data_IF_644721100165
#
_entry.id   IF_644721100165
#
_cell.length_a   1.000
_cell.length_b   1.000
_cell.length_c   1.000
_cell.angle_alpha   90.00
_cell.angle_beta   90.00
_cell.angle_gamma   90.00
#
_symmetry.space_group_name_H-M   'P 1'
#
loop_
_entity.id
_entity.type
_entity.pdbx_description
1 polymer ?
#
# COMPACT_ATOMS: atom_id res chain seq x y z
N UNK A 1 4.37 13.96 12.40
CA UNK A 1 3.65 13.90 11.55
C UNK A 1 3.44 14.64 9.95
N UNK A 2 4.26 14.51 8.90
CA UNK A 2 4.13 15.48 8.17
C UNK A 2 2.37 16.40 7.89
N UNK A 3 2.26 17.50 8.30
CA UNK A 3 1.38 18.89 7.80
C UNK A 3 1.57 19.35 6.62
N UNK A 4 0.50 19.72 5.57
CA UNK A 4 0.94 20.17 3.90
C UNK A 4 -0.35 20.85 4.33
N UNK A 5 0.27 22.47 3.36
CA UNK A 5 -0.68 23.19 3.45
C UNK A 5 -0.83 23.52 1.78
N UNK A 6 -1.88 23.48 1.52
CA UNK A 6 -2.77 23.92 0.25
C UNK A 6 -2.56 25.89 0.05
N UNK A 7 -1.20 26.29 -1.22
CA UNK A 7 -1.24 27.91 -0.89
C UNK A 7 -1.95 27.60 -2.30
N UNK A 8 -2.90 29.21 -2.37
CA UNK A 8 -2.94 29.80 -3.87
C UNK A 8 -2.19 30.72 -4.33
N UNK A 9 -1.78 30.80 -5.02
CA UNK A 9 -1.44 32.04 -6.34
C UNK A 9 -2.13 32.22 -7.58
N UNK A 10 -2.27 33.72 -6.96
CA UNK A 10 -3.42 34.20 -8.70
C UNK A 10 -2.09 34.68 -9.68
N UNK A 11 -2.17 33.78 -10.96
CA UNK A 11 -1.64 34.22 -11.88
C UNK A 11 -2.46 35.07 -13.12
N UNK A 12 -1.64 35.25 -14.20
CA UNK A 12 -2.25 36.02 -15.29
C UNK A 12 -3.52 34.60 -16.23
N UNK A 13 -3.35 33.53 -15.33
CA UNK A 13 -3.94 31.96 -16.05
C UNK A 13 -4.84 31.78 -14.65
N UNK A 14 -4.97 32.31 -14.03
CA UNK A 14 -5.95 31.78 -12.71
C UNK A 14 -4.84 30.95 -11.82
N UNK A 15 -5.86 30.79 -10.53
CA UNK A 15 -5.13 30.37 -9.55
C UNK A 15 -4.36 28.84 -10.00
N UNK A 16 -3.11 29.02 -9.17
CA UNK A 16 -2.42 27.80 -9.72
C UNK A 16 -2.30 27.25 -7.89
N UNK A 17 -3.45 25.90 -7.90
CA UNK A 17 -2.91 24.92 -6.84
C UNK A 17 -1.90 24.18 -6.53
N UNK A 18 -0.74 24.79 -5.76
CA UNK A 18 0.20 23.64 -5.25
C UNK A 18 0.27 23.26 -4.01
N UNK A 19 0.89 21.89 -3.70
CA UNK A 19 1.12 21.23 -2.42
C UNK A 19 2.25 21.17 -1.83
N UNK A 20 2.23 21.61 -1.00
CA UNK A 20 3.70 21.45 0.40
C UNK A 20 3.66 20.87 1.01
N UNK A 21 4.50 19.92 1.70
CA UNK A 21 4.87 19.25 2.46
C UNK A 21 5.78 19.76 3.78
N UNK A 22 5.52 19.67 4.49
CA UNK A 22 6.05 19.92 6.11
C UNK A 22 6.80 19.21 6.75
N UNK A 23 7.85 19.17 6.42
CA UNK A 23 9.29 18.31 7.29
C UNK A 23 9.63 18.97 8.55
N UNK A 24 9.04 17.43 9.56
CA UNK A 24 10.01 17.54 10.81
C UNK A 24 10.98 17.93 11.15
N UNK A 25 12.00 18.31 11.65
CA UNK A 25 13.59 18.24 12.25
C UNK A 25 13.50 18.18 13.45
N UNK A 26 13.87 17.51 14.06
CA UNK A 26 14.24 17.29 15.31
C UNK A 26 16.16 18.28 15.52
N UNK A 27 16.13 19.02 15.97
CA UNK A 27 17.81 19.47 16.53
C UNK A 27 18.44 18.66 17.63
N UNK A 28 19.46 18.81 17.44
CA UNK A 28 19.95 18.01 18.69
C UNK A 28 19.81 19.17 20.36
N UNK A 29 19.80 20.23 19.93
CA UNK A 29 19.19 21.24 20.76
C UNK A 29 17.60 21.47 21.49
N UNK A 30 16.97 20.02 21.29
CA UNK A 30 15.53 20.15 21.15
C UNK A 30 14.64 21.08 20.89
N UNK A 31 14.86 22.11 19.61
CA UNK A 31 13.95 22.63 18.97
C UNK A 31 13.45 22.10 18.10
N UNK A 32 12.10 21.90 17.66
CA UNK A 32 11.67 21.54 16.75
C UNK A 32 11.52 22.30 15.32
N UNK A 33 12.45 22.32 14.46
CA UNK A 33 12.69 22.95 13.15
C UNK A 33 11.65 22.62 12.30
N UNK A 34 10.39 23.55 11.23
CA UNK A 34 10.17 22.45 10.21
C UNK A 34 10.79 23.26 9.03
N UNK A 35 10.96 22.31 8.22
CA UNK A 35 10.89 22.95 6.47
C UNK A 35 10.03 22.32 5.59
N UNK A 36 9.51 23.05 4.83
CA UNK A 36 8.57 23.31 3.71
C UNK A 36 9.08 22.82 2.08
N UNK A 37 9.22 22.05 1.53
CA UNK A 37 9.31 21.55 0.33
C UNK A 37 8.19 21.57 -0.98
N UNK A 38 8.11 21.77 -1.52
CA UNK A 38 7.17 22.34 -2.87
C UNK A 38 7.32 20.30 -3.79
N UNK A 39 6.21 19.93 -3.79
CA UNK A 39 5.75 18.63 -4.51
C UNK A 39 6.89 17.88 -5.22
N UNK A 40 7.63 19.03 -6.32
CA UNK A 40 8.37 18.85 -6.95
C UNK A 40 9.69 18.15 -6.86
N UNK A 41 10.15 18.73 -5.42
CA UNK A 41 11.25 18.55 -4.58
C UNK A 41 11.17 17.02 -3.40
N UNK A 42 9.30 16.43 -3.52
CA UNK A 42 9.63 14.99 -2.94
C UNK A 42 9.74 14.16 -3.38
N UNK A 43 10.14 13.10 -2.69
CA UNK A 43 10.38 11.66 -3.08
C UNK A 43 9.01 11.20 -3.60
N UNK A 44 9.18 10.31 -4.69
CA UNK A 44 8.22 9.73 -5.26
C UNK A 44 7.20 9.08 -4.22
N UNK A 45 7.91 7.77 -3.44
CA UNK A 45 7.19 7.66 -2.20
C UNK A 45 6.59 8.40 -1.10
N UNK A 46 7.01 9.93 -1.47
CA UNK A 46 6.17 10.80 -0.55
C UNK A 46 4.81 10.77 -0.86
N UNK A 47 4.89 10.99 -2.20
CA UNK A 47 3.85 11.21 -3.07
C UNK A 47 3.11 10.48 -3.12
N UNK A 48 3.36 9.20 -3.42
CA UNK A 48 2.62 8.00 -3.49
C UNK A 48 1.81 7.59 -2.11
N UNK A 49 2.72 8.05 -1.24
CA UNK A 49 2.04 7.51 0.31
C UNK A 49 1.04 8.62 0.41
N UNK A 50 1.33 9.77 -0.03
CA UNK A 50 0.29 10.88 0.40
C UNK A 50 -0.97 10.36 -0.57
N UNK A 51 -1.29 10.29 -1.36
CA UNK A 51 -2.11 10.14 -2.70
C UNK A 51 -3.09 9.21 -2.19
N UNK A 52 -2.15 7.85 -2.02
CA UNK A 52 -2.63 6.52 -1.11
C UNK A 52 -3.78 6.68 -0.27
N UNK A 53 -3.08 7.65 0.80
CA UNK A 53 -3.10 7.72 2.24
C UNK A 53 -5.03 8.35 2.05
N UNK A 54 -4.74 9.57 0.75
CA UNK A 54 -6.22 10.01 0.60
C UNK A 54 -7.11 9.20 0.17
N UNK A 55 -6.40 8.44 -0.18
CA UNK A 55 -8.07 7.36 -0.86
C UNK A 55 -8.04 6.37 0.01
N UNK A 56 -7.44 6.36 0.47
CA UNK A 56 -8.19 5.15 1.46
C UNK A 56 -8.65 5.68 2.45
N UNK A 57 -8.63 7.15 2.60
CA UNK A 57 -9.72 7.91 4.13
C UNK A 57 -11.12 8.18 3.22
N UNK A 58 -10.65 8.69 1.59
CA UNK A 58 -12.40 8.74 0.97
C UNK A 58 -12.77 7.32 1.23
N UNK A 59 -12.47 6.00 0.89
CA UNK A 59 -12.85 4.79 0.72
C UNK A 59 -14.20 4.35 2.36
N UNK A 60 -12.83 4.56 3.23
CA UNK A 60 -13.70 4.62 4.53
C UNK A 60 -14.72 5.25 5.04
N UNK A 61 -14.17 7.03 4.54
CA UNK A 61 -15.96 7.90 4.88
C UNK A 61 -16.67 7.73 3.66
N UNK A 62 -16.79 6.68 3.36
CA UNK A 62 -17.88 6.68 2.21
C UNK A 62 -18.29 5.31 1.38
N UNK A 63 -17.66 3.90 2.77
CA UNK A 63 -17.92 2.60 2.07
C UNK A 63 -17.91 1.86 1.08
N UNK A 64 -16.79 2.51 0.34
CA UNK A 64 -16.36 2.45 -1.51
C UNK A 64 -15.45 1.30 -1.14
N UNK A 65 -15.10 1.31 -2.81
CA UNK A 65 -14.24 0.32 -3.05
C UNK A 65 -13.53 0.59 -3.68
N UNK A 66 -12.18 0.53 -3.60
CA UNK A 66 -10.78 1.07 -4.12
C UNK A 66 -9.99 -0.70 -4.35
N UNK A 67 -9.47 -0.63 -5.73
CA UNK A 67 -8.47 -1.14 -6.42
C UNK A 67 -7.20 -0.62 -6.85
N UNK A 68 -5.78 -1.51 -6.05
CA UNK A 68 -4.48 -0.54 -6.44
C UNK A 68 -3.68 -1.40 -6.78
N UNK A 69 -3.05 -1.34 -8.35
CA UNK A 69 -2.02 -2.15 -8.67
C UNK A 69 -0.57 -1.78 -7.88
N UNK A 70 -0.34 -3.21 -7.76
CA UNK A 70 1.58 -3.27 -7.20
C UNK A 70 1.69 -1.90 -6.05
N UNK A 71 0.82 -2.32 -5.10
CA UNK A 71 0.96 -1.62 -3.92
C UNK A 71 2.17 -0.88 -3.57
N UNK A 72 3.12 -1.83 -3.52
CA UNK A 72 4.49 -2.04 -3.07
C UNK A 72 5.35 -0.89 -4.09
N UNK A 73 4.86 -0.57 -5.21
CA UNK A 73 5.71 0.38 -6.14
C UNK A 73 5.58 2.05 -5.56
N UNK A 74 7.58 1.98 -5.00
CA UNK A 74 7.93 3.72 -3.93
C UNK A 74 7.67 3.43 -2.86
N UNK A 75 7.02 2.27 -2.29
CA UNK A 75 6.37 2.25 -1.28
C UNK A 75 7.37 1.17 0.13
N UNK A 76 7.61 1.80 1.05
CA UNK A 76 9.01 0.83 2.12
C UNK A 76 7.51 0.32 2.67
N UNK A 77 7.93 -1.41 2.66
CA UNK A 77 7.14 -2.45 2.89
C UNK A 77 6.29 -1.85 4.40
N UNK A 78 6.77 -1.20 5.22
CA UNK A 78 6.23 -1.03 6.74
C UNK A 78 5.11 -0.22 6.23
N UNK A 79 5.11 0.49 5.29
CA UNK A 79 4.10 1.75 5.13
C UNK A 79 2.86 1.07 4.23
N UNK A 80 3.32 -0.39 3.68
CA UNK A 80 2.27 -0.83 3.32
C UNK A 80 1.35 -1.97 4.01
N UNK A 81 2.54 -2.54 4.90
CA UNK A 81 1.66 -2.96 6.30
C UNK A 81 0.48 -2.42 7.43
N UNK A 82 1.08 -0.80 7.35
CA UNK A 82 0.50 0.09 8.11
C UNK A 82 -1.18 0.57 7.28
N UNK A 83 -1.12 0.41 5.93
CA UNK A 83 -2.11 1.05 5.60
C UNK A 83 -2.85 0.00 5.20
N UNK A 84 -2.64 -1.19 5.26
CA UNK A 84 -3.79 -2.17 5.74
C UNK A 84 -4.38 -2.62 6.65
N UNK A 85 -3.15 -2.59 7.55
CA UNK A 85 -3.76 -2.11 9.11
C UNK A 85 -4.65 -1.46 9.33
N UNK A 86 -4.35 -0.22 9.31
CA UNK A 86 -5.44 1.00 9.42
C UNK A 86 -6.67 1.01 8.71
N UNK A 87 -6.99 0.12 7.27
CA UNK A 87 -7.88 -0.26 6.56
C UNK A 87 -9.01 -1.27 7.34
N UNK A 88 -7.98 -2.04 7.94
CA UNK A 88 -8.83 -2.96 8.41
C UNK A 88 -8.98 -3.35 9.71
N UNK A 89 -8.55 -1.61 10.48
CA UNK A 89 -9.42 -1.19 11.63
C UNK A 89 -10.73 -0.35 11.69
N UNK A 90 -10.46 0.65 11.16
CA UNK A 90 -11.41 2.01 10.27
C UNK A 90 -12.66 1.47 9.41
N UNK A 91 -12.45 0.06 8.87
CA UNK A 91 -13.11 0.02 7.92
C UNK A 91 -14.46 -0.88 8.11
N UNK A 92 -16.06 -0.36 8.02
CA UNK A 92 -16.90 -0.90 7.80
C UNK A 92 -17.27 -2.08 6.96
N UNK A 93 -17.70 -0.81 5.76
CA UNK A 93 -18.22 -1.80 4.78
C UNK A 93 -17.29 -1.41 3.47
N UNK A 94 -16.38 -0.76 3.59
CA UNK A 94 -15.27 -0.06 2.18
C UNK A 94 -14.87 -1.63 2.09
N UNK A 95 -14.46 -1.63 1.05
CA UNK A 95 -13.69 -2.92 0.22
C UNK A 95 -12.20 -2.10 -0.23
N UNK A 96 -11.07 -3.20 -0.38
CA UNK A 96 -9.78 -2.54 -1.02
C UNK A 96 -9.77 -3.93 -1.45
N UNK A 97 -9.43 -3.98 -2.46
CA UNK A 97 -8.81 -4.90 -3.68
C UNK A 97 -7.10 -4.09 -3.72
N UNK A 98 -5.84 -5.03 -3.29
CA UNK A 98 -4.69 -5.03 -3.70
C UNK A 98 -3.90 -5.84 -4.92
N UNK A 99 -2.88 -5.16 -5.88
CA UNK A 99 -2.04 -6.64 -5.99
C UNK A 99 -0.64 -5.99 -5.87
N UNK A 100 0.04 -7.24 -5.91
CA UNK A 100 1.34 -6.94 -5.19
C UNK A 100 2.79 -8.29 -5.64
N UNK A 101 3.60 -7.99 -5.72
CA UNK A 101 4.80 -9.08 -5.79
C UNK A 101 5.57 -9.14 -4.49
N UNK A 102 4.94 -8.20 -3.46
CA UNK A 102 5.75 -8.15 -1.90
C UNK A 102 5.50 -9.72 -1.37
N UNK A 103 5.88 -10.82 -1.19
CA UNK A 103 5.86 -11.75 -0.77
C UNK A 103 5.69 -11.34 0.93
N UNK A 104 6.19 -10.13 1.55
CA UNK A 104 6.56 -10.10 2.54
C UNK A 104 5.08 -9.84 3.73
N UNK A 105 4.06 -9.98 3.05
CA UNK A 105 2.38 -9.91 3.58
C UNK A 105 2.24 -11.13 3.53
N UNK A 106 2.65 -12.07 2.91
CA UNK A 106 2.76 -13.70 3.35
C UNK A 106 3.03 -14.04 4.98
N UNK A 107 3.70 -13.23 5.33
CA UNK A 107 4.36 -13.52 6.57
C UNK A 107 3.69 -13.14 7.92
N UNK A 108 2.99 -12.00 7.57
CA UNK A 108 1.91 -11.12 8.32
C UNK A 108 0.94 -11.66 8.90
N UNK A 109 0.79 -12.80 9.24
CA UNK A 109 -0.11 -14.06 9.11
C UNK A 109 -1.80 -13.31 10.20
N UNK A 110 -1.02 -12.29 11.22
CA UNK A 110 -2.36 -11.71 12.32
C UNK A 110 -2.91 -10.18 11.24
N UNK A 111 -2.29 -9.90 10.38
CA UNK A 111 -2.74 -9.15 9.15
C UNK A 111 -4.01 -9.46 8.40
N UNK A 112 -3.50 -10.46 7.45
CA UNK A 112 -4.04 -11.03 6.54
C UNK A 112 -4.92 -12.40 7.09
N UNK A 113 -6.40 -12.60 6.91
CA UNK A 113 -7.36 -13.78 6.88
C UNK A 113 -6.38 -14.34 5.61
N UNK A 114 -6.40 -16.05 5.64
CA UNK A 114 -6.15 -16.82 4.50
C UNK A 114 -7.42 -16.60 3.46
N UNK A 115 -8.51 -16.22 3.51
CA UNK A 115 -9.64 -16.45 2.43
C UNK A 115 -9.26 -15.14 1.65
N UNK A 116 -8.63 -13.98 2.43
CA UNK A 116 -8.28 -12.62 1.78
C UNK A 116 -7.25 -13.15 0.70
N UNK A 117 -6.38 -13.71 0.45
CA UNK A 117 -5.39 -14.29 -0.16
C UNK A 117 -5.59 -14.97 -1.27
N UNK A 118 -5.05 -13.99 -2.67
CA UNK A 118 -5.32 -15.33 -3.87
C UNK A 118 -4.32 -14.82 -4.60
N UNK A 119 -3.60 -15.84 -5.73
CA UNK A 119 -2.69 -16.00 -6.31
C UNK A 119 -3.23 -16.26 -7.52
N UNK A 120 -2.50 -15.30 -8.86
CA UNK A 120 -2.07 -14.93 -10.26
C UNK A 120 -1.04 -16.29 -10.92
N UNK A 121 -1.61 -17.14 -11.69
CA UNK A 121 -0.70 -17.47 -12.31
C UNK A 121 -0.81 -17.09 -14.01
N UNK A 122 0.24 -17.12 -15.00
CA UNK A 122 0.60 -17.15 -16.54
C UNK A 122 0.82 -18.77 -16.45
N UNK A 123 -0.57 -18.70 -17.28
CA UNK A 123 0.00 -20.55 -18.41
C UNK A 123 0.46 -20.50 -19.26
N UNK A 124 1.19 -21.49 -20.01
CA UNK A 124 2.00 -21.51 -21.54
C UNK A 124 1.26 -20.41 -22.19
N UNK A 125 -0.18 -20.93 -22.46
CA UNK A 125 -0.74 -20.45 -23.72
C UNK A 125 -1.43 -19.00 -23.44
N UNK A 126 -0.60 -18.21 -22.55
CA UNK A 126 -0.92 -17.02 -21.81
C UNK A 126 -1.95 -16.60 -21.47
N UNK A 127 -3.32 -17.59 -21.37
CA UNK A 127 -3.83 -17.75 -20.57
C UNK A 127 -3.77 -16.64 -19.09
N UNK A 128 -4.41 -16.86 -17.81
CA UNK A 128 -4.56 -16.42 -16.95
C UNK A 128 -5.54 -16.94 -15.53
N UNK A 129 -5.20 -17.45 -14.75
CA UNK A 129 -5.97 -18.00 -13.42
C UNK A 129 -5.41 -17.70 -12.27
N UNK A 130 -7.05 -17.28 -11.79
CA UNK A 130 -7.05 -17.12 -10.54
C UNK A 130 -7.29 -18.62 -9.17
N UNK A 131 -6.71 -17.83 -8.42
CA UNK A 131 -7.09 -19.31 -7.20
C UNK A 131 -6.66 -18.31 -5.76
N UNK A 132 -7.78 -19.29 -4.50
CA UNK A 132 -7.28 -18.65 -3.61
C UNK A 132 -6.83 -19.33 -2.67
N UNK A 133 -5.91 -18.93 -1.71
CA UNK A 133 -4.87 -19.65 -0.80
C UNK A 133 -5.90 -21.07 0.08
N UNK A 134 -7.33 -20.65 0.34
CA UNK A 134 -8.06 -22.02 0.64
C UNK A 134 -8.26 -22.81 -0.10
N UNK A 135 -7.82 -23.06 -1.18
CA UNK A 135 -7.92 -24.17 -1.76
C UNK A 135 -6.46 -25.32 -1.26
N UNK A 136 -5.71 -24.83 -1.27
CA UNK A 136 -4.71 -25.61 -1.02
C UNK A 136 -4.81 -26.02 0.79
N UNK A 137 -4.68 -27.91 0.42
CA UNK A 137 -4.66 -28.50 2.11
C UNK A 137 -3.67 -28.47 2.91
N UNK A 138 -4.12 -28.50 4.01
CA UNK A 138 -3.10 -28.64 5.23
C UNK A 138 -2.63 -27.18 5.77
N UNK A 139 -3.23 -26.35 5.13
CA UNK A 139 -2.83 -25.04 5.68
C UNK A 139 -2.60 -24.87 7.28
N UNK A 140 -3.14 -25.67 7.99
CA UNK A 140 -2.82 -25.15 9.40
C UNK A 140 -1.60 -26.19 9.33
N UNK A 141 -0.96 -26.97 8.90
CA UNK A 141 0.31 -27.23 9.33
C UNK A 141 1.49 -26.57 8.82
N UNK A 142 1.23 -25.40 7.83
CA UNK A 142 2.41 -25.02 7.18
C UNK A 142 2.92 -23.49 8.33
N UNK A 143 4.14 -23.43 8.98
CA UNK A 143 4.66 -22.46 9.97
C UNK A 143 4.83 -21.09 9.17
N UNK A 144 4.77 -21.02 7.98
CA UNK A 144 5.16 -19.88 7.59
C UNK A 144 4.86 -19.71 5.68
N UNK A 145 3.41 -19.49 5.33
CA UNK A 145 3.13 -18.60 3.62
C UNK A 145 4.21 -18.43 3.32
N UNK A 146 4.80 -17.15 3.80
CA UNK A 146 5.78 -17.03 3.22
C UNK A 146 7.22 -17.70 2.54
N UNK A 147 7.67 -18.75 3.12
CA UNK A 147 8.56 -19.73 2.96
C UNK A 147 8.07 -20.59 2.04
N UNK A 148 6.17 -21.29 2.57
CA UNK A 148 5.97 -21.82 1.37
C UNK A 148 6.01 -21.56 0.13
N UNK A 149 5.20 -20.01 0.06
CA UNK A 149 5.25 -19.57 -1.39
C UNK A 149 6.64 -19.78 -2.34
N UNK A 150 7.83 -19.04 -1.41
CA UNK A 150 9.00 -19.30 -1.91
C UNK A 150 9.71 -20.66 -2.47
N UNK A 151 8.82 -21.32 -2.15
CA UNK A 151 9.44 -23.14 -2.45
C UNK A 151 8.28 -23.53 -3.57
N UNK A 152 7.39 -22.39 -3.77
CA UNK A 152 6.14 -22.64 -5.06
C UNK A 152 5.62 -23.69 -4.65
N UNK A 153 4.97 -23.91 -2.81
CA UNK A 153 4.05 -24.74 -2.33
C UNK A 153 2.84 -24.03 -3.37
N UNK A 154 2.33 -23.30 -3.62
CA UNK A 154 1.13 -22.45 -3.80
C UNK A 154 0.49 -21.90 -5.78
N UNK A 155 2.55 -22.24 -6.36
CA UNK A 155 2.60 -21.85 -7.47
C UNK A 155 2.67 -20.43 -7.37
N UNK A 156 2.18 -19.75 -8.63
CA UNK A 156 2.49 -18.37 -9.05
C UNK A 156 3.84 -17.66 -8.51
N UNK A 157 4.47 -18.63 -8.67
CA UNK A 157 5.94 -17.91 -8.81
C UNK A 157 6.66 -17.77 -9.77
N UNK A 158 7.94 -17.25 -10.42
CA UNK A 158 8.21 -16.92 -11.63
C UNK A 158 9.16 -17.99 -11.82
N UNK A 159 8.52 -18.70 -13.08
CA UNK A 159 9.54 -19.62 -13.96
C UNK A 159 10.67 -19.12 -14.32
N UNK A 160 11.76 -18.98 -13.72
CA UNK A 160 13.46 -18.92 -14.39
C UNK A 160 13.95 -19.49 -14.64
#
# INVERSE_FOLDING_TARGET
SDVYKRQEQETHKGPINYTMYQHKVSSDYGNNDYYEFLELFESDGTIRTFGLAAQVQKILEKDAFLAVDEIESSLHPKLIEYIIERFLKESEQAQLLLTTHYDGLLGEEDLLRKDNVWFTEKNLDGSSVLYPLTDFKGLNRISSFQKAYKFGKFGAVPNL
#
